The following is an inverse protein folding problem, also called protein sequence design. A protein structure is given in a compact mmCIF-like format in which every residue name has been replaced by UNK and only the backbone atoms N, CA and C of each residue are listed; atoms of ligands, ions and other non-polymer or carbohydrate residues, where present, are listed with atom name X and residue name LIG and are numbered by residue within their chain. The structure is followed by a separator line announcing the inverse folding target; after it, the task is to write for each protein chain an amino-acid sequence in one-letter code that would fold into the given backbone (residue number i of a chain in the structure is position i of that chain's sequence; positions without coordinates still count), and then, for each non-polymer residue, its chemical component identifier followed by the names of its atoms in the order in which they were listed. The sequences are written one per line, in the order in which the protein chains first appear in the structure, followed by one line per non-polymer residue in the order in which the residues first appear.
data_IF_763007162929
#
_entry.id   IF_763007162929
#
_cell.length_a   1.000
_cell.length_b   1.000
_cell.length_c   1.000
_cell.angle_alpha   90.00
_cell.angle_beta   90.00
_cell.angle_gamma   90.00
#
_symmetry.space_group_name_H-M   'P 1'
#
loop_
_entity.id
_entity.type
_entity.pdbx_description
1 polymer ?
#
# COMPACT_ATOMS: atom_id res chain seq x y z
N UNK A 1 32.57 -2.80 -7.10
CA UNK A 1 31.50 -2.10 -6.08
C UNK A 1 30.36 -3.38 -5.69
N UNK A 2 30.29 -3.78 -4.64
CA UNK A 2 29.21 -4.66 -4.25
C UNK A 2 27.73 -3.50 -4.12
N UNK A 3 27.12 -4.03 -5.20
CA UNK A 3 25.49 -3.35 -5.04
C UNK A 3 25.13 -3.28 -3.53
N UNK A 4 25.00 -1.87 -3.16
CA UNK A 4 24.61 -2.12 -1.54
C UNK A 4 22.93 -2.39 -1.89
N UNK A 5 22.86 -4.23 -1.26
CA UNK A 5 21.55 -4.07 -1.37
C UNK A 5 21.01 -3.99 -0.97
N UNK A 6 20.14 -2.27 -0.82
CA UNK A 6 18.65 -1.86 -0.26
C UNK A 6 18.13 -3.22 -0.04
N UNK A 7 17.53 -3.40 1.37
CA UNK A 7 16.83 -4.33 1.54
C UNK A 7 15.57 -4.49 1.08
N UNK A 8 15.13 -4.93 -0.02
CA UNK A 8 14.49 -4.51 -1.29
C UNK A 8 12.83 -4.74 -1.02
N UNK A 9 12.84 -5.98 0.36
CA UNK A 9 11.25 -5.77 1.18
C UNK A 9 11.04 -4.90 2.56
N UNK A 10 12.11 -4.35 2.50
CA UNK A 10 12.31 -3.22 4.04
C UNK A 10 11.72 -1.47 2.90
N UNK A 11 12.24 -1.64 1.67
CA UNK A 11 12.18 -0.61 1.18
C UNK A 11 10.65 -0.11 0.61
N UNK A 12 10.03 -1.77 -0.13
CA UNK A 12 8.96 -2.08 -0.51
C UNK A 12 8.06 -1.83 0.56
N UNK A 13 7.81 -2.40 1.81
CA UNK A 13 7.19 -2.33 2.80
C UNK A 13 7.21 -0.68 3.22
N UNK A 14 8.41 0.34 3.67
CA UNK A 14 8.00 1.35 3.67
C UNK A 14 7.54 1.93 2.40
N UNK A 15 7.31 2.02 1.40
CA UNK A 15 6.82 2.85 0.03
C UNK A 15 5.18 2.32 0.27
N UNK A 16 5.28 1.36 0.44
CA UNK A 16 3.44 1.06 0.71
C UNK A 16 2.94 1.76 1.76
N UNK A 17 3.70 1.58 3.32
CA UNK A 17 3.35 2.32 4.75
C UNK A 17 2.97 3.85 4.17
N UNK A 18 4.17 4.55 3.30
CA UNK A 18 3.85 5.91 3.04
C UNK A 18 2.91 5.85 2.37
N UNK A 19 3.00 5.89 1.21
CA UNK A 19 1.64 5.69 0.11
C UNK A 19 0.09 5.80 0.78
N UNK A 20 0.00 4.44 1.60
CA UNK A 20 -1.30 3.84 2.42
C UNK A 20 -1.33 5.60 3.09
N UNK A 21 -0.11 5.98 3.89
CA UNK A 21 -0.72 7.28 4.74
C UNK A 21 -0.94 7.92 4.15
N UNK A 22 -0.37 8.79 3.39
CA UNK A 22 -1.03 9.72 2.30
C UNK A 22 -1.81 10.03 1.47
N UNK A 23 -2.48 8.81 1.13
CA UNK A 23 -3.70 8.48 0.62
C UNK A 23 -4.79 8.71 1.77
N UNK A 24 -4.83 8.38 2.65
CA UNK A 24 -5.65 8.15 3.35
C UNK A 24 -6.02 9.93 4.04
N UNK A 25 -4.89 10.10 3.89
CA UNK A 25 -4.72 11.87 4.57
C UNK A 25 -5.86 12.61 3.53
N UNK A 26 -5.26 12.30 2.69
CA UNK A 26 -5.16 12.99 0.87
C UNK A 26 -7.52 12.96 0.90
N UNK A 27 -7.31 11.74 1.14
CA UNK A 27 -9.32 11.22 1.25
C UNK A 27 -10.21 11.83 2.32
N UNK A 28 -9.32 11.88 3.53
CA UNK A 28 -9.52 12.26 4.21
C UNK A 28 -10.54 11.20 5.34
N UNK A 29 -9.91 9.86 4.72
CA UNK A 29 -10.68 8.37 5.56
C UNK A 29 -9.92 7.90 6.38
N UNK A 30 -10.58 6.92 7.05
CA UNK A 30 -9.81 6.05 7.83
C UNK A 30 -9.02 4.56 7.36
N UNK A 31 -8.79 4.02 8.51
CA UNK A 31 -7.99 2.48 7.48
C UNK A 31 -9.35 1.62 7.30
N UNK A 32 -10.12 2.00 8.62
CA UNK A 32 -11.56 1.22 8.77
C UNK A 32 -12.74 1.22 7.11
N UNK A 33 -12.89 2.21 7.08
CA UNK A 33 -13.05 3.02 6.19
C UNK A 33 -12.47 2.84 4.69
N UNK A 34 -11.65 2.83 4.39
CA UNK A 34 -10.68 2.08 3.61
C UNK A 34 -11.13 0.65 3.27
N UNK A 35 -10.85 -0.34 4.52
CA UNK A 35 -11.56 -1.56 4.32
C UNK A 35 -12.89 -1.43 3.76
N UNK A 36 -13.73 -0.62 3.94
CA UNK A 36 -15.55 -0.66 4.02
C UNK A 36 -15.28 -0.77 2.26
N UNK A 37 -15.09 0.45 1.84
CA UNK A 37 -14.80 0.99 0.53
C UNK A 37 -14.41 -0.20 -0.21
N UNK A 38 -13.05 -0.97 -0.12
CA UNK A 38 -12.23 -1.96 -1.13
C UNK A 38 -13.40 -2.68 -0.85
N UNK A 39 -13.62 -3.61 -0.18
CA UNK A 39 -14.80 -4.56 -0.17
C UNK A 39 -16.17 -4.45 -0.40
N UNK A 40 -16.65 -3.02 -0.39
CA UNK A 40 -18.17 -2.25 -1.07
C UNK A 40 -17.41 -2.68 -2.74
N UNK A 41 -16.25 -2.59 -3.35
CA UNK A 41 -16.18 -2.51 -4.75
C UNK A 41 -15.65 -3.72 -4.94
N UNK A 42 -16.21 -5.10 -4.05
CA UNK A 42 -15.63 -6.60 -4.27
C UNK A 42 -14.29 -6.92 -3.98
N UNK A 43 -13.44 -5.84 -3.79
CA UNK A 43 -12.19 -6.13 -3.36
C UNK A 43 -11.65 -6.62 -1.94
N UNK A 44 -11.81 -7.78 -1.62
CA UNK A 44 -11.91 -8.74 -0.29
C UNK A 44 -10.33 -8.61 0.45
N UNK A 45 -10.65 -7.35 1.34
CA UNK A 45 -9.54 -7.65 2.54
C UNK A 45 -9.59 -6.94 3.92
N UNK A 46 -8.81 -7.60 4.80
CA UNK A 46 -9.48 -7.49 6.21
C UNK A 46 -8.72 -5.88 6.34
N UNK A 47 -9.37 -5.55 8.06
CA UNK A 47 -8.58 -4.16 8.62
C UNK A 47 -6.82 -4.66 9.43
N UNK A 48 -6.86 -5.93 9.35
CA UNK A 48 -5.54 -6.33 9.91
C UNK A 48 -4.40 -6.34 9.07
N UNK A 49 -4.78 -6.69 7.59
CA UNK A 49 -4.18 -6.66 6.29
C UNK A 49 -3.61 -5.18 5.98
N UNK A 50 -4.56 -4.46 5.96
CA UNK A 50 -4.33 -3.07 5.72
C UNK A 50 -3.34 -2.49 6.74
N UNK A 51 -3.74 -2.60 8.19
CA UNK A 51 -3.17 -2.13 8.87
C UNK A 51 -1.83 -2.72 9.53
N UNK A 52 -1.81 -3.66 8.81
CA UNK A 52 -0.13 -4.67 8.61
C UNK A 52 1.07 -4.39 7.82
N UNK A 53 0.34 -3.23 6.75
CA UNK A 53 0.97 -2.63 5.81
C UNK A 53 0.70 -1.37 5.98
N UNK A 54 0.58 -0.62 6.76
CA UNK A 54 0.51 1.16 7.45
C UNK A 54 1.29 0.99 8.24
N UNK A 55 1.83 -0.26 9.29
CA UNK A 55 2.77 -0.55 10.09
C UNK A 55 3.89 -1.02 9.98
N UNK A 56 4.02 -1.25 8.70
CA UNK A 56 5.35 -2.30 7.78
C UNK A 56 5.63 -3.51 8.67
N UNK A 57 4.33 -4.24 9.04
CA UNK A 57 4.02 -5.70 9.38
C UNK A 57 4.30 -7.02 8.35
N UNK A 58 3.86 -6.05 7.22
CA UNK A 58 3.36 -7.24 6.48
C UNK A 58 3.97 -6.54 5.08
N UNK A 59 4.35 -7.52 4.00
CA UNK A 59 4.81 -7.30 2.60
C UNK A 59 3.25 -7.57 1.99
N UNK A 60 2.89 -6.62 0.92
CA UNK A 60 1.98 -6.67 0.15
C UNK A 60 2.06 -7.37 -0.71
N UNK A 61 0.94 -8.19 -1.03
CA UNK A 61 0.90 -9.43 -2.21
C UNK A 61 0.66 -8.54 -3.61
N UNK A 62 0.90 -9.27 -4.38
CA UNK A 62 0.57 -8.52 -5.87
C UNK A 62 -0.98 -8.48 -6.13
N UNK A 63 -1.67 -9.13 -5.50
CA UNK A 63 -3.17 -8.73 -5.90
C UNK A 63 -3.61 -7.78 -5.36
N UNK A 64 -3.42 -7.93 -3.94
CA UNK A 64 -3.44 -6.62 -2.65
C UNK A 64 -2.89 -5.18 -3.92
N UNK A 65 -1.80 -5.33 -4.49
CA UNK A 65 -1.14 -3.98 -4.91
C UNK A 65 -1.81 -3.89 -5.78
N UNK A 66 -2.21 -4.92 -7.00
CA UNK A 66 -3.23 -4.20 -8.32
C UNK A 66 -4.53 -3.98 -7.79
N UNK A 67 -5.26 -4.50 -7.02
CA UNK A 67 -6.16 -4.00 -5.91
C UNK A 67 -6.31 -2.13 -5.44
N UNK A 68 -5.35 -2.12 -4.79
CA UNK A 68 -4.76 -0.84 -4.06
C UNK A 68 -4.61 0.39 -5.56
N UNK A 69 -3.68 0.16 -6.40
CA UNK A 69 -3.69 0.40 -7.76
C UNK A 69 -5.10 0.95 -8.32
N UNK A 70 -5.99 0.26 -8.44
CA UNK A 70 -7.07 0.25 -9.28
C UNK A 70 -8.08 1.13 -8.35
N UNK A 71 -8.09 0.90 -7.22
CA UNK A 71 -9.20 1.77 -6.37
C UNK A 71 -8.69 3.09 -6.39
N UNK A 72 -7.05 3.33 -5.93
CA UNK A 72 -6.69 4.56 -5.96
C UNK A 72 -6.32 5.16 -7.69
N UNK A 73 -6.75 4.69 -8.63
CA UNK A 73 -6.63 5.04 -9.83
C UNK A 73 -5.11 5.36 -10.28
N UNK A 74 -3.83 4.62 -9.74
CA UNK A 74 -2.34 4.80 -9.74
C UNK A 74 -1.73 3.70 -10.29
N UNK A 75 -0.90 3.83 -10.57
CA UNK A 75 0.24 2.44 -10.71
C UNK A 75 0.51 1.74 -9.95
N UNK A 76 1.26 0.46 -10.25
CA UNK A 76 1.87 0.11 -9.10
C UNK A 76 3.27 0.79 -8.79
N UNK A 77 3.57 1.32 -10.01
CA UNK A 77 5.08 1.53 -9.67
C UNK A 77 4.93 2.60 -8.43
N UNK A 78 3.58 3.57 -8.67
CA UNK A 78 3.90 4.78 -7.69
C UNK A 78 3.49 4.32 -6.25
N UNK A 79 3.15 2.78 -6.11
CA UNK A 79 3.07 2.16 -4.63
C UNK A 79 4.18 1.90 -4.16
N UNK A 80 5.24 1.40 -4.81
CA UNK A 80 5.88 0.67 -4.94
C UNK A 80 7.25 1.46 -4.66
N UNK A 81 6.72 2.82 -4.86
CA UNK A 81 8.03 3.91 -4.74
C UNK A 81 9.08 4.03 -5.63
N UNK A 82 8.70 3.76 -6.87
CA UNK A 82 9.54 3.49 -8.00
C UNK A 82 9.79 5.29 -8.50
N UNK A 83 9.48 6.13 -7.85
CA UNK A 83 9.24 7.72 -8.28
C UNK A 83 9.11 7.89 -6.97
N UNK A 84 10.14 8.73 -5.97
CA UNK A 84 10.25 9.20 -5.31
C UNK A 84 8.69 10.55 -5.01
N UNK A 85 8.02 9.76 -4.05
CA UNK A 85 7.13 11.04 -4.05
C UNK A 85 7.46 12.06 -2.86
#
# INVERSE_FOLDING_TARGET
MKAQTKDYKTHVMNSVSKFLELKLDEFGISKTELVRQLNAQGYPISYATVNGYITNRNLITGSNLLMLADFFETSTDEILGAYDL
#
